data_IF_753944991337
#
_entry.id   IF_753944991337
#
_cell.length_a   1.000
_cell.length_b   1.000
_cell.length_c   1.000
_cell.angle_alpha   90.00
_cell.angle_beta   90.00
_cell.angle_gamma   90.00
#
_symmetry.space_group_name_H-M   'P 1'
#
loop_
_entity.id
_entity.type
_entity.pdbx_description
1 polymer ?
#
# COMPACT_ATOMS: atom_id res chain seq x y z
N UNK A 1 -13.24 9.02 -7.55
CA UNK A 1 -11.94 8.80 -7.68
C UNK A 1 -11.79 6.69 -7.82
N UNK A 2 -10.78 6.33 -8.29
CA UNK A 2 -10.20 4.93 -7.95
C UNK A 2 -9.19 5.08 -8.16
N UNK A 3 -8.24 3.90 -7.33
CA UNK A 3 -7.08 3.19 -7.10
C UNK A 3 -6.91 2.13 -7.45
N UNK A 4 -6.41 1.60 -7.95
CA UNK A 4 -5.38 0.19 -8.17
C UNK A 4 -4.45 -0.01 -6.92
N UNK A 5 -4.49 -1.14 -6.50
CA UNK A 5 -3.69 -1.94 -5.74
C UNK A 5 -3.14 -2.75 -6.02
N UNK A 6 -2.04 -3.23 -6.64
CA UNK A 6 -1.53 -4.60 -6.81
C UNK A 6 -0.42 -5.16 -5.62
N UNK A 7 -0.95 -6.81 -5.69
CA UNK A 7 0.04 -7.24 -4.59
C UNK A 7 -0.52 -9.05 -4.89
N UNK A 8 0.16 -10.02 -4.25
CA UNK A 8 0.52 -11.37 -4.38
C UNK A 8 0.93 -11.16 -6.16
N UNK A 9 0.80 -12.79 -6.19
CA UNK A 9 1.63 -13.05 -7.93
C UNK A 9 1.18 -12.50 -8.83
N UNK A 10 0.91 -11.28 -9.17
CA UNK A 10 0.66 -10.19 -10.06
C UNK A 10 -0.92 -10.01 -10.00
N UNK A 11 -1.67 -9.87 -8.84
CA UNK A 11 -3.08 -9.90 -8.41
C UNK A 11 -3.28 -7.73 -7.85
N UNK A 12 -4.02 -7.89 -8.76
CA UNK A 12 -4.53 -6.47 -8.88
C UNK A 12 -6.27 -6.34 -7.89
N UNK A 13 -6.36 -5.12 -6.91
CA UNK A 13 -7.56 -4.80 -6.47
C UNK A 13 -8.39 -3.30 -6.86
N UNK A 14 -9.05 -2.97 -6.94
CA UNK A 14 -9.77 -1.52 -7.37
C UNK A 14 -10.22 -1.12 -6.26
N UNK A 15 -10.05 -0.20 -5.16
CA UNK A 15 -10.78 0.83 -3.78
C UNK A 15 -11.19 2.37 -4.74
N UNK A 16 -11.84 2.48 -3.76
CA UNK A 16 -12.16 3.51 -3.36
C UNK A 16 -11.68 4.30 -2.34
N UNK A 17 -10.82 5.54 -2.64
CA UNK A 17 -10.35 5.99 -1.67
C UNK A 17 -11.24 7.61 -0.62
N UNK A 18 -12.38 7.23 -1.20
CA UNK A 18 -13.40 8.47 -0.22
C UNK A 18 -14.26 7.98 0.85
N UNK A 19 -12.83 7.74 1.66
CA UNK A 19 -13.00 6.94 2.88
C UNK A 19 -11.90 7.47 4.11
N UNK A 20 -11.84 7.24 5.23
CA UNK A 20 -10.56 7.24 6.07
C UNK A 20 -9.46 6.47 5.56
N UNK A 21 -8.35 6.87 5.66
CA UNK A 21 -6.67 5.84 5.96
C UNK A 21 -6.86 4.76 5.96
N UNK A 22 -7.66 4.71 7.62
CA UNK A 22 -8.06 3.62 8.36
C UNK A 22 -8.57 2.78 7.79
N UNK A 23 -9.80 3.07 7.22
CA UNK A 23 -11.20 2.26 6.58
C UNK A 23 -9.86 1.50 5.44
N UNK A 24 -9.72 2.31 4.38
CA UNK A 24 -9.10 2.07 3.10
C UNK A 24 -8.20 0.85 3.59
N UNK A 25 -7.15 0.85 4.61
CA UNK A 25 -6.14 -0.16 4.96
C UNK A 25 -6.89 -1.25 5.29
N UNK A 26 -8.04 -0.69 6.26
CA UNK A 26 -8.72 -2.11 6.46
C UNK A 26 -9.71 -3.13 5.47
N UNK A 27 -9.92 -2.39 4.35
CA UNK A 27 -10.43 -3.13 3.70
C UNK A 27 -9.35 -3.49 2.05
N UNK A 28 -8.22 -3.03 2.21
CA UNK A 28 -7.26 -3.98 1.26
C UNK A 28 -6.74 -4.77 2.29
N UNK A 29 -6.55 -5.10 3.41
CA UNK A 29 -6.65 -6.24 4.62
C UNK A 29 -7.05 -7.46 4.30
N UNK A 30 -8.92 -6.80 4.24
CA UNK A 30 -9.46 -8.15 4.09
C UNK A 30 -9.69 -8.91 2.89
N UNK A 31 -9.33 -7.39 1.50
CA UNK A 31 -9.62 -8.13 0.41
C UNK A 31 -8.53 -8.80 -0.21
N UNK A 32 -7.29 -8.38 0.24
CA UNK A 32 -5.89 -8.97 0.38
C UNK A 32 -5.65 -10.39 0.58
N UNK A 33 -6.06 -10.61 1.86
CA UNK A 33 -6.39 -12.09 2.92
C UNK A 33 -4.98 -11.93 3.40
N UNK A 34 -4.57 -10.42 4.09
CA UNK A 34 -3.41 -9.74 4.64
C UNK A 34 -3.46 -9.75 5.93
N UNK A 35 -4.45 -10.87 6.77
CA UNK A 35 -4.63 -10.62 8.01
C UNK A 35 -3.66 -10.51 8.99
N UNK A 36 -3.65 -9.70 10.27
CA UNK A 36 -2.46 -9.58 11.38
C UNK A 36 -1.33 -9.06 10.51
N UNK A 37 -1.34 -8.65 9.25
CA UNK A 37 -0.57 -7.49 9.01
C UNK A 37 0.03 -6.35 8.60
N UNK A 38 0.00 -5.45 9.39
CA UNK A 38 0.24 -4.33 8.97
C UNK A 38 0.98 -3.89 8.18
N UNK A 39 -0.05 -2.58 7.30
CA UNK A 39 -0.26 -2.71 5.32
C UNK A 39 0.07 -1.37 5.56
N UNK A 40 1.05 -0.69 4.16
CA UNK A 40 0.98 0.41 3.74
C UNK A 40 1.31 0.23 2.50
N UNK A 41 0.55 1.67 1.47
CA UNK A 41 1.08 1.62 0.12
C UNK A 41 1.94 2.52 -0.34
N UNK A 42 2.67 1.74 -1.23
CA UNK A 42 3.72 3.01 -2.19
C UNK A 42 3.24 3.14 -2.91
N UNK A 43 3.94 3.89 -4.22
CA UNK A 43 3.67 3.80 -5.59
C UNK A 43 4.58 2.55 -6.34
N UNK A 44 5.05 2.69 -7.79
CA UNK A 44 5.64 1.50 -8.26
C UNK A 44 6.88 1.70 -8.28
N UNK A 45 7.51 2.94 -7.74
CA UNK A 45 8.74 3.38 -7.57
C UNK A 45 9.18 3.63 -6.09
N UNK A 46 8.43 2.77 -5.35
CA UNK A 46 8.79 2.58 -3.58
C UNK A 46 8.42 3.89 -2.55
N UNK A 47 8.11 4.62 -3.57
CA UNK A 47 7.85 6.23 -2.88
C UNK A 47 6.11 5.82 -1.69
N UNK A 48 6.36 5.27 -0.39
CA UNK A 48 5.75 5.68 0.40
C UNK A 48 4.10 5.91 0.70
N UNK A 49 3.27 5.77 0.90
CA UNK A 49 2.17 6.72 1.08
C UNK A 49 1.91 7.19 2.18
N UNK A 50 2.27 7.06 3.59
CA UNK A 50 2.09 7.37 4.73
C UNK A 50 0.65 7.38 5.08
N UNK A 51 -0.27 6.29 5.06
CA UNK A 51 -1.53 6.65 5.43
C UNK A 51 -1.78 6.15 6.76
N UNK A 52 -0.84 5.30 7.37
CA UNK A 52 -1.06 5.35 8.25
C UNK A 52 -0.32 6.30 9.52
N UNK A 53 0.20 7.24 8.96
CA UNK A 53 0.55 8.88 10.08
C UNK A 53 -0.55 9.41 10.24
N UNK A 54 -1.80 9.34 9.43
CA UNK A 54 -3.03 10.11 9.62
C UNK A 54 -4.10 9.35 9.41
N UNK A 55 -4.49 8.59 10.37
CA UNK A 55 -5.51 7.68 9.90
C UNK A 55 -7.02 8.15 9.87
N UNK A 56 -7.21 9.14 10.45
CA UNK A 56 -8.60 9.78 10.44
C UNK A 56 -8.96 10.95 9.03
N UNK A 57 -7.67 11.09 8.51
CA UNK A 57 -7.23 12.05 6.96
C UNK A 57 -8.05 11.20 5.59
N UNK A 58 -9.10 11.39 5.01
CA UNK A 58 -9.21 11.04 4.07
C UNK A 58 -8.21 10.22 2.99
N UNK A 59 -8.53 9.40 2.55
CA UNK A 59 -7.26 8.49 1.27
C UNK A 59 -7.16 9.56 0.42
N UNK A 60 -8.41 9.93 -0.50
CA UNK A 60 -8.36 10.90 -1.35
C UNK A 60 -7.23 11.94 -1.52
N UNK A 61 -7.33 12.47 0.07
CA UNK A 61 -6.27 13.77 0.34
C UNK A 61 -5.18 13.35 0.05
N UNK A 62 -4.03 11.93 -0.04
CA UNK A 62 -2.91 11.15 -0.22
C UNK A 62 -2.76 10.57 -1.27
N UNK A 63 -3.75 10.23 -1.94
CA UNK A 63 -3.72 9.37 -3.34
C UNK A 63 -4.32 10.55 -4.36
N UNK A 64 -4.05 10.10 -5.43
CA UNK A 64 -4.50 10.18 -6.70
C UNK A 64 -5.58 9.40 -7.50
N UNK A 65 -6.03 10.10 -8.47
CA UNK A 65 -7.36 9.44 -9.21
C UNK A 65 -6.67 8.26 -10.57
N UNK A 66 -7.24 7.32 -10.38
CA UNK A 66 -6.64 6.16 -11.60
C UNK A 66 -4.96 5.77 -10.89
N UNK A 67 -4.85 5.65 -9.42
CA UNK A 67 -3.09 5.86 -8.91
C UNK A 67 -2.99 4.42 -8.93
N UNK A 68 -2.05 3.47 -9.47
CA UNK A 68 -1.42 2.00 -9.43
C UNK A 68 -0.58 2.06 -8.42
N UNK A 69 -1.07 1.45 -7.22
CA UNK A 69 -0.01 1.49 -5.78
C UNK A 69 -0.07 0.14 -5.49
N UNK A 70 1.52 -0.45 -4.80
CA UNK A 70 1.70 -1.69 -4.59
C UNK A 70 1.58 -1.82 -2.80
N UNK A 71 1.08 -2.79 -2.78
CA UNK A 71 0.84 -3.17 -1.15
C UNK A 71 2.51 -3.81 -0.24
N UNK A 72 2.10 -2.62 0.43
CA UNK A 72 3.32 -3.49 1.49
C UNK A 72 2.87 -3.51 2.89
N UNK A 73 3.79 -4.64 3.26
CA UNK A 73 4.01 -5.34 4.54
C UNK A 73 4.82 -4.30 5.16
N UNK A 74 4.46 -3.60 6.48
CA UNK A 74 5.01 -2.84 7.40
C UNK A 74 5.66 -3.54 8.52
N UNK A 75 6.96 -3.88 8.54
CA UNK A 75 7.66 -4.45 9.94
C UNK A 75 8.56 -3.07 10.75
N UNK A 76 7.62 -3.24 12.82
CA UNK A 76 8.23 -1.94 13.26
C UNK A 76 9.39 -3.23 14.02
N UNK A 77 10.67 -2.75 13.94
CA UNK A 77 11.47 -4.00 14.88
C UNK A 77 11.83 -2.55 16.37
N UNK A 78 12.48 -3.70 17.22
CA UNK A 78 12.31 -3.00 18.85
C UNK A 78 12.72 -1.95 19.02
N UNK A 79 13.71 -1.46 17.95
CA UNK A 79 14.19 -0.07 18.16
C UNK A 79 13.35 1.16 17.53
N UNK A 80 12.30 0.90 17.08
CA UNK A 80 11.58 1.64 16.63
C UNK A 80 11.41 1.86 14.91
N UNK A 81 12.42 1.51 14.36
CA UNK A 81 12.44 1.52 13.07
C UNK A 81 11.50 0.64 12.29
N UNK A 82 11.41 1.44 11.44
CA UNK A 82 10.10 1.04 10.36
C UNK A 82 10.49 0.60 9.08
N UNK A 83 10.72 -0.82 8.58
CA UNK A 83 10.61 -1.79 7.16
C UNK A 83 9.45 -1.88 6.67
N UNK A 84 9.65 -1.65 4.77
CA UNK A 84 8.68 -1.90 4.08
C UNK A 84 8.94 -2.95 3.30
N UNK A 85 8.26 -4.12 3.15
CA UNK A 85 8.28 -5.26 2.36
C UNK A 85 7.24 -5.39 1.15
N UNK A 86 7.74 -5.18 0.06
CA UNK A 86 6.53 -5.19 -0.92
C UNK A 86 5.54 -7.13 -0.85
N UNK A 87 4.32 -6.82 -0.48
CA UNK A 87 3.96 -8.16 -1.11
C UNK A 87 3.35 -8.55 -2.29
N UNK A 88 3.73 -7.76 -3.45
CA UNK A 88 4.06 -8.10 -4.80
C UNK A 88 4.92 -9.13 -5.01
N UNK A 89 4.62 -10.16 -5.88
CA UNK A 89 5.38 -11.05 -6.44
C UNK A 89 5.29 -10.95 -8.12
N UNK A 90 5.38 -9.49 -8.79
CA UNK A 90 5.92 -8.97 -10.17
C UNK A 90 6.66 -8.00 -10.26
N UNK A 91 8.15 -8.54 -10.66
CA UNK A 91 9.38 -7.79 -10.72
C UNK A 91 9.26 -6.48 -12.10
N UNK A 92 8.11 -7.27 -12.85
CA UNK A 92 7.84 -6.20 -14.18
C UNK A 92 6.44 -5.32 -14.04
N UNK A 93 6.16 -5.18 -12.70
CA UNK A 93 5.23 -4.12 -11.96
C UNK A 93 5.63 -3.34 -11.05
N UNK A 94 7.16 -2.74 -11.14
CA UNK A 94 7.49 -2.60 -10.10
C UNK A 94 8.74 -1.87 -10.82
N UNK A 95 9.32 -0.68 -10.19
CA UNK A 95 10.60 -0.21 -11.10
C UNK A 95 12.18 -0.60 -10.26
N UNK A 96 13.11 -0.49 -11.17
CA UNK A 96 14.57 -1.33 -10.67
C UNK A 96 14.77 -0.58 -9.49
N UNK A 97 14.12 1.28 -9.43
CA UNK A 97 14.20 2.01 -8.10
C UNK A 97 13.37 1.51 -6.75
N UNK A 98 12.09 1.09 -7.04
CA UNK A 98 11.67 0.08 -5.89
C UNK A 98 12.34 -0.96 -5.39
N UNK A 99 13.62 -1.83 -6.25
CA UNK A 99 13.86 -2.83 -5.82
C UNK A 99 15.68 -2.38 -5.19
N UNK A 100 16.21 -1.19 -5.44
CA UNK A 100 17.13 -0.63 -4.86
C UNK A 100 17.94 -1.04 -5.41
N UNK A 101 17.94 -1.78 -6.81
CA UNK A 101 18.97 -1.70 -8.05
C UNK A 101 19.91 -0.62 -9.29
#
# INVERSE_FOLDING_TARGET
>A
MIITVKYGAKQEAVFNPECWNYTLLESIRDQCKCYDTDIELSDPNGNVKHLRDNPYRYASEALDDREVCVLLKVDCNQEGETSYQPLLDDTDAITDKFLGK
#
